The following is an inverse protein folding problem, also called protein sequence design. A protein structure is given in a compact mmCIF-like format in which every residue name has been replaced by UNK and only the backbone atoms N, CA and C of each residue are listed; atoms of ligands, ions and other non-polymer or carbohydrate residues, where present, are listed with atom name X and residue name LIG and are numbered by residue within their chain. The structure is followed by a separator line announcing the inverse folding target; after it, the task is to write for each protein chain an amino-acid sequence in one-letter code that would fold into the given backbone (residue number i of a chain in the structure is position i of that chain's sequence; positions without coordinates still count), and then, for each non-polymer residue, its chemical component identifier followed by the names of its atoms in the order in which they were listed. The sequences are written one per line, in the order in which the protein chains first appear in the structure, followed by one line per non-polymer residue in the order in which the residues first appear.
data_IF_140384247376
#
_entry.id   IF_140384247376
#
_cell.length_a   1.000
_cell.length_b   1.000
_cell.length_c   1.000
_cell.angle_alpha   90.00
_cell.angle_beta   90.00
_cell.angle_gamma   90.00
#
_symmetry.space_group_name_H-M   'P 1'
#
loop_
_entity.id
_entity.type
_entity.pdbx_description
1 polymer ?
#
# COMPACT_ATOMS: atom_id res chain seq x y z
N UNK A 1 14.52 43.73 21.38
CA UNK A 1 13.98 42.59 21.52
C UNK A 1 13.05 41.96 19.98
N UNK A 2 14.38 41.68 19.03
CA UNK A 2 13.63 41.19 17.54
C UNK A 2 14.06 39.97 17.24
N UNK A 3 15.17 38.97 18.21
CA UNK A 3 15.99 38.43 17.36
C UNK A 3 15.07 36.65 17.71
N UNK A 4 14.22 36.58 18.25
CA UNK A 4 13.60 35.22 18.44
C UNK A 4 12.65 34.43 17.87
N UNK A 5 11.43 35.54 16.71
CA UNK A 5 10.61 35.03 16.29
C UNK A 5 11.42 34.59 14.87
N UNK A 6 12.47 35.16 14.31
CA UNK A 6 13.25 34.38 13.73
C UNK A 6 13.40 32.77 13.72
N UNK A 7 13.80 32.49 14.88
CA UNK A 7 14.78 31.52 14.75
C UNK A 7 13.42 30.32 15.64
N UNK A 8 12.86 30.51 15.48
CA UNK A 8 11.52 29.57 15.91
C UNK A 8 10.45 29.50 14.78
N UNK A 9 10.81 30.22 13.72
CA UNK A 9 9.91 29.70 12.79
C UNK A 9 10.81 28.90 11.54
N UNK A 10 12.14 28.91 11.73
CA UNK A 10 12.81 28.23 10.94
C UNK A 10 13.47 26.56 12.05
N UNK A 11 13.36 26.58 12.96
CA UNK A 11 12.99 25.22 13.68
C UNK A 11 11.53 24.64 13.84
N UNK A 12 10.73 25.12 13.22
CA UNK A 12 9.05 24.21 12.88
C UNK A 12 9.41 23.86 11.95
N UNK A 13 9.71 25.19 10.10
CA UNK A 13 10.64 24.28 9.49
C UNK A 13 10.87 23.06 9.63
N UNK A 14 12.07 22.97 9.90
CA UNK A 14 13.06 21.60 9.78
C UNK A 14 12.06 20.52 10.33
N UNK A 15 11.00 20.46 11.21
CA UNK A 15 10.25 19.70 11.88
C UNK A 15 9.29 18.90 10.60
N UNK A 16 8.86 19.86 9.93
CA UNK A 16 7.75 19.51 8.87
C UNK A 16 7.99 18.76 7.89
N UNK A 17 9.59 19.00 7.30
CA UNK A 17 10.39 18.23 6.42
C UNK A 17 11.16 17.16 6.66
N UNK A 18 11.23 16.73 8.10
CA UNK A 18 11.80 15.41 8.53
C UNK A 18 10.70 15.09 9.00
N UNK A 19 8.98 14.83 9.03
CA UNK A 19 8.26 14.56 8.60
C UNK A 19 7.96 13.48 6.80
N UNK A 20 8.42 14.67 5.74
CA UNK A 20 8.02 14.04 4.76
C UNK A 20 9.55 13.59 4.60
N UNK A 21 10.37 13.60 5.45
CA UNK A 21 11.15 11.66 4.78
C UNK A 21 10.48 10.34 4.50
N UNK A 22 10.31 10.51 3.54
CA UNK A 22 9.26 9.44 3.00
C UNK A 22 10.18 8.11 3.40
N UNK A 23 9.19 7.17 4.57
CA UNK A 23 9.97 6.27 4.71
C UNK A 23 10.57 5.31 3.55
N UNK A 24 11.52 5.16 3.27
CA UNK A 24 12.31 4.28 2.37
C UNK A 24 12.59 3.14 2.22
N UNK A 25 11.25 2.74 2.72
CA UNK A 25 10.94 0.99 2.62
C UNK A 25 11.12 0.14 1.08
N UNK A 26 11.62 0.92 0.69
CA UNK A 26 12.40 0.42 -0.56
C UNK A 26 13.36 -0.90 0.03
N UNK A 27 12.51 -2.25 0.43
CA UNK A 27 13.27 -3.62 0.88
C UNK A 27 11.96 -4.36 0.54
N UNK A 28 10.93 -4.14 -0.02
CA UNK A 28 9.42 -4.85 0.40
C UNK A 28 7.94 -3.97 -0.41
N UNK A 29 8.16 -4.26 -1.61
CA UNK A 29 7.52 -3.91 -2.62
C UNK A 29 7.54 -4.82 -3.49
N UNK A 30 7.49 -6.11 -3.52
CA UNK A 30 6.95 -7.15 -4.75
C UNK A 30 6.22 -7.96 -4.15
N UNK A 31 5.56 -8.53 -4.90
CA UNK A 31 4.19 -9.36 -4.79
C UNK A 31 4.62 -10.63 -4.29
N UNK A 32 6.12 -11.18 -4.30
CA UNK A 32 6.97 -12.16 -3.83
C UNK A 32 6.70 -12.19 -1.92
N UNK A 33 6.17 -11.03 -1.63
CA UNK A 33 6.34 -10.71 0.01
C UNK A 33 4.77 -11.56 0.05
N UNK A 34 4.02 -11.53 -0.85
CA UNK A 34 2.70 -11.64 -0.96
C UNK A 34 3.07 -13.38 -1.79
N UNK A 35 4.16 -14.32 -1.65
CA UNK A 35 3.53 -15.59 -2.57
C UNK A 35 2.45 -15.98 -2.10
N UNK A 36 1.71 -16.20 -1.36
CA UNK A 36 0.47 -17.10 -0.79
C UNK A 36 -0.56 -16.34 -1.54
N UNK A 37 -0.70 -14.68 -2.22
CA UNK A 37 -1.43 -14.59 -2.61
C UNK A 37 -1.32 -14.27 -4.53
N UNK A 38 0.00 -15.66 -4.65
CA UNK A 38 0.28 -15.75 -6.16
C UNK A 38 -0.97 -16.21 -6.61
N UNK A 39 -1.29 -17.07 -6.17
CA UNK A 39 -2.84 -17.75 -6.93
C UNK A 39 -3.96 -17.02 -6.97
N UNK A 40 -4.38 -16.38 -6.29
CA UNK A 40 -5.32 -15.39 -5.96
C UNK A 40 -5.30 -14.41 -7.10
N UNK A 41 -4.17 -13.78 -7.10
CA UNK A 41 -3.39 -13.11 -8.32
C UNK A 41 -3.34 -13.34 -9.50
N UNK A 42 -3.08 -14.32 -9.97
CA UNK A 42 -2.74 -14.91 -11.38
C UNK A 42 -4.35 -15.88 -11.70
N UNK A 43 -4.52 -16.67 -10.56
CA UNK A 43 -5.73 -17.41 -11.12
C UNK A 43 -6.99 -16.42 -10.88
N UNK A 44 -7.12 -15.85 -9.90
CA UNK A 44 -8.18 -15.32 -9.77
C UNK A 44 -8.91 -16.38 -8.22
N UNK A 45 -8.14 -17.34 -7.87
CA UNK A 45 -8.61 -18.40 -6.92
C UNK A 45 -8.62 -17.40 -5.75
N UNK A 46 -9.65 -18.21 -4.70
CA UNK A 46 -9.70 -17.71 -3.12
C UNK A 46 -8.15 -17.99 -2.20
N UNK A 47 -8.52 -16.23 -1.83
CA UNK A 47 -6.65 -16.56 -0.97
C UNK A 47 -6.96 -17.07 0.10
N UNK A 48 -5.52 -17.41 0.36
CA UNK A 48 -5.33 -18.23 1.97
C UNK A 48 -4.75 -17.23 3.09
N UNK A 49 -5.62 -17.83 4.28
CA UNK A 49 -5.14 -16.92 5.42
C UNK A 49 -3.84 -16.26 5.74
N UNK A 50 -2.95 -16.68 5.33
CA UNK A 50 -1.25 -16.25 4.91
C UNK A 50 -1.39 -15.21 4.25
N UNK A 51 -1.96 -15.36 3.05
CA UNK A 51 -1.86 -14.14 1.70
C UNK A 51 -2.98 -12.96 2.20
N UNK A 52 -3.57 -13.05 3.57
CA UNK A 52 -4.39 -11.97 3.86
C UNK A 52 -3.95 -11.13 5.34
N UNK A 53 -3.17 -12.34 5.90
CA UNK A 53 -2.38 -11.39 7.01
C UNK A 53 -0.59 -11.08 6.27
N UNK A 54 -0.46 -11.33 5.07
CA UNK A 54 0.43 -10.89 4.82
C UNK A 54 0.35 -9.14 4.18
N UNK A 55 -0.86 -9.27 3.46
CA UNK A 55 -1.78 -8.21 2.85
C UNK A 55 -1.90 -7.57 3.59
N UNK A 56 -2.33 -7.92 4.72
CA UNK A 56 -2.61 -6.51 5.69
C UNK A 56 -0.91 -5.45 6.40
N UNK A 57 -0.31 -6.52 6.52
CA UNK A 57 0.95 -5.52 6.78
C UNK A 57 1.71 -4.90 5.42
N UNK A 58 1.32 -5.18 4.27
CA UNK A 58 2.11 -4.49 3.05
C UNK A 58 1.43 -3.02 3.40
N UNK A 59 2.31 -2.03 3.02
CA UNK A 59 1.72 -0.74 3.00
C UNK A 59 1.14 -0.91 1.61
N UNK A 60 0.00 0.43 2.06
CA UNK A 60 -0.74 0.59 1.14
C UNK A 60 -0.49 1.57 -0.04
N UNK A 61 0.43 2.84 -0.37
CA UNK A 61 1.13 3.32 -1.11
C UNK A 61 2.00 2.06 -2.01
N UNK A 62 2.54 1.32 -1.48
CA UNK A 62 3.51 -0.19 -1.97
C UNK A 62 2.20 -0.89 -3.13
N UNK A 63 1.39 -1.44 -2.38
CA UNK A 63 0.83 -2.29 -3.53
C UNK A 63 0.01 -1.67 -4.69
N UNK A 64 -0.28 -0.50 -4.36
CA UNK A 64 -1.12 0.32 -5.19
C UNK A 64 -0.10 0.69 -6.24
N UNK A 65 1.55 0.89 -6.05
CA UNK A 65 2.41 1.73 -7.07
C UNK A 65 2.83 0.55 -7.96
N UNK A 66 2.58 -1.00 -7.13
CA UNK A 66 2.96 -2.04 -8.04
C UNK A 66 1.48 -2.55 -9.15
N UNK A 67 0.58 -1.91 -9.19
CA UNK A 67 -0.31 -2.37 -9.71
C UNK A 67 -0.29 -1.08 -10.81
N UNK A 68 -0.12 -0.35 -10.78
CA UNK A 68 0.14 1.14 -11.44
C UNK A 68 1.14 1.12 -12.44
N UNK A 69 2.25 0.17 -12.03
CA UNK A 69 3.38 0.29 -13.03
C UNK A 69 3.79 -0.17 -14.68
N UNK A 70 2.18 -1.24 -14.87
CA UNK A 70 2.04 -1.01 -15.99
C UNK A 70 3.05 -2.90 -16.32
N UNK A 71 3.46 -3.34 -15.61
CA UNK A 71 3.95 -4.83 -15.51
C UNK A 71 3.45 -5.71 -15.93
N UNK A 72 1.93 -5.90 -15.47
CA UNK A 72 1.41 -6.63 -15.16
C UNK A 72 0.08 -6.28 -16.47
N UNK A 73 -0.85 -7.56 -16.36
CA UNK A 73 -2.21 -7.33 -17.50
C UNK A 73 -3.33 -7.02 -16.68
N UNK A 74 -4.29 -6.87 -17.33
CA UNK A 74 -5.59 -6.30 -16.64
C UNK A 74 -5.79 -7.24 -16.30
N UNK A 75 -6.10 -8.72 -16.06
CA UNK A 75 -6.76 -9.43 -15.55
C UNK A 75 -6.22 -9.94 -14.52
N UNK A 76 -4.54 -9.70 -13.97
CA UNK A 76 -3.80 -9.65 -13.13
C UNK A 76 -4.02 -8.46 -11.98
N UNK A 77 -4.35 -7.24 -12.63
CA UNK A 77 -4.56 -6.11 -11.59
C UNK A 77 -6.07 -6.23 -11.21
N UNK A 78 -6.60 -6.40 -12.06
CA UNK A 78 -8.03 -6.88 -11.79
C UNK A 78 -8.46 -8.00 -10.48
N UNK A 79 -7.66 -9.12 -10.13
CA UNK A 79 -8.09 -10.20 -9.09
C UNK A 79 -6.96 -9.47 -8.49
N UNK A 80 -6.05 -8.57 -8.28
CA UNK A 80 -5.28 -8.02 -7.30
C UNK A 80 -5.76 -6.76 -6.68
N UNK A 81 -6.40 -6.21 -7.23
CA UNK A 81 -7.41 -5.43 -7.04
C UNK A 81 -8.82 -5.78 -5.88
N UNK A 82 -8.83 -7.42 -6.06
CA UNK A 82 -10.04 -7.69 -5.39
C UNK A 82 -9.71 -9.05 -4.07
N UNK A 83 -8.48 -9.25 -4.09
CA UNK A 83 -7.56 -9.94 -3.32
C UNK A 83 -8.06 -9.23 -1.96
N UNK A 84 -8.02 -7.84 -1.25
CA UNK A 84 -8.29 -7.83 -0.35
C UNK A 84 -9.54 -8.09 0.33
N UNK A 85 -11.05 -7.58 -1.05
CA UNK A 85 -12.07 -7.65 -0.50
C UNK A 85 -12.40 -9.11 -0.59
N UNK A 86 -11.99 -10.78 -0.97
CA UNK A 86 -11.91 -11.62 -0.99
C UNK A 86 -11.53 -12.58 0.16
N UNK A 87 -10.27 -11.73 0.69
CA UNK A 87 -9.95 -11.55 2.47
C UNK A 87 -11.02 -11.38 3.32
N UNK A 88 -12.32 -10.94 2.75
CA UNK A 88 -13.45 -10.74 3.80
C UNK A 88 -13.30 -9.50 4.58
N UNK A 89 -14.31 -9.23 4.67
CA UNK A 89 -14.48 -8.03 5.60
C UNK A 89 -13.84 -7.54 7.18
N UNK A 90 -13.66 -8.81 7.69
CA UNK A 90 -13.05 -8.75 9.27
C UNK A 90 -11.53 -8.70 8.85
N UNK A 91 -10.33 -9.04 7.63
CA UNK A 91 -8.98 -8.93 7.46
C UNK A 91 -8.74 -7.46 7.34
N UNK A 92 -7.43 -7.94 8.50
CA UNK A 92 -6.99 -6.34 8.52
C UNK A 92 -5.95 -5.93 6.79
N UNK A 93 -6.35 -6.69 5.78
CA UNK A 93 -6.04 -6.64 4.04
C UNK A 93 -7.15 -5.66 3.95
N UNK A 94 -8.19 -6.20 4.15
CA UNK A 94 -9.83 -5.40 3.95
C UNK A 94 -9.60 -3.90 4.00
N UNK A 95 -9.81 -3.97 5.53
CA UNK A 95 -9.64 -2.69 6.45
C UNK A 95 -8.54 -1.67 5.90
N UNK A 96 -7.56 -2.33 5.47
CA UNK A 96 -6.44 -1.18 5.01
C UNK A 96 -6.92 -0.65 3.77
N UNK A 97 -6.88 -1.57 2.60
CA UNK A 97 -7.30 -1.32 1.36
C UNK A 97 -8.61 -0.89 1.01
N UNK A 98 -9.86 -1.31 1.49
CA UNK A 98 -11.09 -0.58 0.66
C UNK A 98 -11.03 0.64 0.93
N UNK A 99 -11.63 0.72 -0.61
CA UNK A 99 -11.87 2.62 -1.07
C UNK A 99 -10.90 3.06 -1.46
N UNK A 100 -9.53 2.56 -1.54
CA UNK A 100 -8.01 3.44 -1.91
C UNK A 100 -8.14 3.46 -3.50
N UNK A 101 -7.64 4.45 -3.78
CA UNK A 101 -7.49 4.79 -4.86
C UNK A 101 -5.83 3.98 -5.69
N UNK A 102 -5.80 2.92 -6.47
CA UNK A 102 -4.73 2.78 -6.35
C UNK A 102 -4.46 3.09 -8.31
N UNK A 103 -3.88 3.92 -8.15
CA UNK A 103 -3.36 4.14 -9.68
C UNK A 103 -4.39 4.73 -10.57
N UNK A 104 -5.96 5.20 -10.68
CA UNK A 104 -6.72 4.95 -10.90
C UNK A 104 -7.92 3.82 -10.87
N UNK A 105 -7.53 3.24 -10.01
CA UNK A 105 -8.38 1.84 -9.56
C UNK A 105 -8.99 2.04 -8.35
N UNK A 106 -10.08 1.88 -8.02
CA UNK A 106 -10.39 1.74 -6.73
C UNK A 106 -10.49 0.41 -6.33
N UNK A 107 -10.03 0.29 -4.95
CA UNK A 107 -9.86 -1.47 -4.22
C UNK A 107 -11.73 -1.48 -3.79
N UNK A 108 -12.30 -2.19 -4.04
CA UNK A 108 -13.57 -2.59 -3.77
C UNK A 108 -13.73 -3.16 -1.98
#
# INVERSE_FOLDING_TARGET
MKGAKRTVLLSLLVVVVASMVARNVDAACSLQQVAGCLDAVTKGATPTGSCCTQLGQVDAPCFCNLLANGKYSDAYVNNALHVPARCGSNSAAYAKFKGRNCAGYVVP
#
